data_IF_522871563810
#
_entry.id   IF_522871563810
#
_cell.length_a   1.000
_cell.length_b   1.000
_cell.length_c   1.000
_cell.angle_alpha   90.00
_cell.angle_beta   90.00
_cell.angle_gamma   90.00
#
_symmetry.space_group_name_H-M   'P 1'
#
loop_
_entity.id
_entity.type
_entity.pdbx_description
1 polymer ?
#
# COMPACT_ATOMS: atom_id res chain seq x y z
N UNK A 1 -5.71 -31.88 87.32
CA UNK A 1 -4.77 -30.92 86.73
C UNK A 1 -4.83 -30.96 85.49
N UNK A 2 -5.16 -30.89 84.33
CA UNK A 2 -4.94 -31.01 83.25
C UNK A 2 -3.99 -29.84 82.62
N UNK A 3 -3.24 -30.97 81.66
CA UNK A 3 -2.26 -30.38 81.00
C UNK A 3 -2.70 -29.97 79.47
N UNK A 4 -2.95 -28.94 78.52
CA UNK A 4 -3.35 -28.76 77.12
C UNK A 4 -2.66 -27.98 76.92
N UNK A 5 -1.88 -28.19 75.42
CA UNK A 5 -0.83 -27.88 75.15
C UNK A 5 -1.45 -27.85 73.68
N UNK A 6 -1.77 -26.33 73.77
CA UNK A 6 -2.70 -25.84 72.10
C UNK A 6 -1.59 -26.16 71.19
N UNK A 7 -1.45 -26.41 69.64
CA UNK A 7 -0.23 -26.58 68.84
C UNK A 7 -1.03 -24.90 68.19
N UNK A 8 0.01 -23.75 67.99
CA UNK A 8 -0.43 -22.95 67.28
C UNK A 8 -0.24 -23.62 65.73
N UNK A 9 -0.70 -23.12 65.15
CA UNK A 9 -0.83 -23.41 63.38
C UNK A 9 -0.89 -21.95 62.59
N UNK A 10 -0.05 -21.64 62.34
CA UNK A 10 0.56 -20.42 61.69
C UNK A 10 0.36 -20.64 60.64
N UNK A 11 -0.96 -19.83 60.35
CA UNK A 11 -1.23 -19.44 58.08
C UNK A 11 -0.38 -18.40 57.64
N UNK A 12 0.59 -18.86 57.19
CA UNK A 12 0.68 -18.03 56.17
C UNK A 12 0.05 -17.70 54.98
N UNK A 13 -0.26 -16.63 55.54
CA UNK A 13 -1.18 -15.89 54.27
C UNK A 13 0.26 -14.84 53.49
N UNK A 14 0.53 -16.04 52.08
CA UNK A 14 1.39 -15.16 51.52
C UNK A 14 0.82 -14.41 50.62
N UNK A 15 0.68 -12.92 50.74
CA UNK A 15 0.56 -11.98 49.91
C UNK A 15 1.05 -11.75 48.94
N UNK A 16 1.19 -12.35 47.63
CA UNK A 16 1.62 -12.25 46.95
C UNK A 16 0.96 -10.86 46.20
N UNK A 17 2.49 -9.95 46.63
CA UNK A 17 2.67 -8.49 45.94
C UNK A 17 3.41 -8.64 44.40
N UNK A 18 2.07 -8.64 43.28
CA UNK A 18 1.95 -8.03 41.97
C UNK A 18 2.66 -7.38 41.96
N UNK A 19 3.92 -7.41 41.64
CA UNK A 19 4.93 -6.16 41.17
C UNK A 19 4.19 -5.32 40.20
N UNK A 20 3.65 -4.28 41.14
CA UNK A 20 3.05 -3.11 39.85
C UNK A 20 3.69 -2.56 39.11
N UNK A 21 5.36 -2.66 39.27
CA UNK A 21 6.52 -2.33 38.25
C UNK A 21 6.19 -2.45 37.07
N UNK A 22 6.22 -4.09 37.02
CA UNK A 22 6.09 -4.60 35.45
C UNK A 22 4.68 -4.77 35.06
N UNK A 23 3.17 -4.35 35.55
CA UNK A 23 2.35 -3.98 34.79
C UNK A 23 2.12 -2.51 34.15
N UNK A 24 3.03 -1.79 34.97
CA UNK A 24 2.88 -0.37 34.07
C UNK A 24 3.77 -0.35 32.70
N UNK A 25 4.81 -1.23 32.42
CA UNK A 25 5.66 -1.60 31.50
C UNK A 25 5.00 -2.05 30.53
N UNK A 26 4.01 -3.08 30.78
CA UNK A 26 2.79 -3.57 29.59
C UNK A 26 2.40 -2.60 29.13
N UNK A 27 1.30 -2.06 30.04
CA UNK A 27 0.88 -0.84 29.69
C UNK A 27 0.97 0.60 28.43
N UNK A 28 2.57 0.77 28.93
CA UNK A 28 3.11 1.38 28.15
C UNK A 28 3.71 0.58 26.99
N UNK A 29 4.03 -0.74 27.02
CA UNK A 29 4.58 -1.17 25.65
C UNK A 29 3.34 -1.39 24.83
N UNK A 30 1.99 -1.47 25.22
CA UNK A 30 0.88 -1.99 24.72
C UNK A 30 0.18 -0.91 23.80
N UNK A 31 0.37 0.28 24.77
CA UNK A 31 -0.06 1.87 23.94
C UNK A 31 1.23 2.04 22.61
N UNK A 32 2.18 2.42 22.98
CA UNK A 32 2.70 2.49 22.36
C UNK A 32 3.12 1.52 20.62
N UNK A 33 2.94 0.19 20.86
CA UNK A 33 2.30 -0.62 19.81
C UNK A 33 0.75 -0.42 19.08
N UNK A 34 -0.43 -0.11 19.75
CA UNK A 34 -1.75 0.93 19.26
C UNK A 34 -0.92 1.69 18.52
N UNK A 35 0.08 2.50 18.82
CA UNK A 35 -0.11 3.76 17.93
C UNK A 35 1.00 3.38 17.05
N UNK A 36 1.81 2.31 17.12
CA UNK A 36 2.65 2.05 15.80
C UNK A 36 1.71 1.28 14.81
N UNK A 37 0.43 0.43 15.61
CA UNK A 37 -0.51 0.05 14.27
C UNK A 37 -1.57 0.96 13.30
N UNK A 38 -1.64 2.39 14.49
CA UNK A 38 -2.18 3.54 13.86
C UNK A 38 -1.34 3.99 12.56
N UNK A 39 -0.46 3.96 12.65
CA UNK A 39 0.81 4.77 11.79
C UNK A 39 0.78 3.52 10.70
N UNK A 40 0.76 2.66 10.77
CA UNK A 40 0.96 1.33 9.97
C UNK A 40 -0.77 1.80 8.59
N UNK A 41 -1.52 1.50 9.70
CA UNK A 41 -2.46 1.69 9.01
C UNK A 41 -2.76 2.93 8.02
N UNK A 42 -2.40 3.90 8.34
CA UNK A 42 -1.98 5.55 7.66
C UNK A 42 -1.36 5.15 5.98
N UNK A 43 -0.21 4.54 6.59
CA UNK A 43 0.94 3.83 5.71
C UNK A 43 0.57 3.08 4.74
N UNK A 44 -0.59 2.05 5.16
CA UNK A 44 -0.97 1.26 4.03
C UNK A 44 -2.06 1.70 3.28
N UNK A 45 -3.20 2.61 3.84
CA UNK A 45 -3.86 3.39 2.84
C UNK A 45 -3.54 4.52 1.82
N UNK A 46 -2.63 5.18 2.22
CA UNK A 46 -0.96 5.62 1.39
C UNK A 46 -0.22 4.86 -0.05
N UNK A 47 -0.26 3.61 0.54
CA UNK A 47 0.13 3.16 -0.55
C UNK A 47 -0.44 2.06 -0.97
N UNK A 48 -2.11 2.00 -1.04
CA UNK A 48 -3.67 1.84 -2.06
C UNK A 48 -3.08 2.92 -2.75
N UNK A 49 -3.41 3.64 -2.24
CA UNK A 49 -3.66 5.33 -3.70
C UNK A 49 -2.67 5.80 -4.46
N UNK A 50 -1.07 5.15 -4.08
CA UNK A 50 -0.12 5.23 -4.89
C UNK A 50 -0.31 3.68 -5.95
N UNK A 51 -0.87 2.76 -5.64
CA UNK A 51 -0.80 1.53 -6.19
C UNK A 51 -1.79 1.82 -7.40
N UNK A 52 -2.87 2.37 -6.66
CA UNK A 52 -3.83 2.67 -7.77
C UNK A 52 -3.82 4.04 -8.72
N UNK A 53 -2.79 4.75 -8.21
CA UNK A 53 -2.82 5.67 -9.34
C UNK A 53 -1.43 5.17 -10.47
N UNK A 54 -0.13 4.25 -9.86
CA UNK A 54 0.26 3.45 -10.80
C UNK A 54 -0.50 2.65 -11.56
N UNK A 55 -1.27 1.89 -11.66
CA UNK A 55 -2.13 1.19 -12.33
C UNK A 55 -2.89 1.75 -12.92
N UNK A 56 -3.20 3.19 -12.86
CA UNK A 56 -3.97 3.25 -13.70
C UNK A 56 -3.42 4.38 -14.88
N UNK A 57 -1.80 4.65 -14.69
CA UNK A 57 -0.99 5.00 -15.19
C UNK A 57 -0.47 4.16 -16.45
N UNK A 58 -0.22 2.58 -15.80
CA UNK A 58 0.69 2.08 -16.62
C UNK A 58 -0.84 1.48 -17.75
N UNK A 59 -2.16 1.52 -17.36
CA UNK A 59 -3.19 1.35 -18.73
C UNK A 59 -3.12 1.95 -19.49
N UNK A 60 -2.69 3.63 -18.84
CA UNK A 60 -3.07 5.02 -20.36
C UNK A 60 -1.71 4.42 -21.30
N UNK A 61 -0.87 4.11 -20.58
CA UNK A 61 0.53 4.32 -21.54
C UNK A 61 -0.03 2.76 -22.54
N UNK A 62 0.05 1.55 -21.77
CA UNK A 62 -0.81 0.48 -22.70
C UNK A 62 -1.32 0.61 -23.90
N UNK A 63 -2.71 1.83 -23.57
CA UNK A 63 -3.27 2.03 -24.31
C UNK A 63 -2.63 3.04 -25.21
N UNK A 64 -2.18 3.80 -25.21
CA UNK A 64 -1.29 5.08 -26.34
C UNK A 64 -0.44 4.46 -27.28
N UNK A 65 0.18 2.99 -26.36
CA UNK A 65 1.31 2.14 -27.24
C UNK A 65 0.47 1.64 -28.47
N UNK A 66 -1.06 1.05 -28.15
CA UNK A 66 -1.53 0.20 -28.76
C UNK A 66 -2.47 1.35 -29.97
N UNK A 67 -2.66 3.03 -29.86
CA UNK A 67 -3.25 3.70 -31.00
C UNK A 67 -2.24 4.11 -31.33
N UNK A 68 -1.00 4.00 -31.30
CA UNK A 68 0.49 4.35 -31.87
C UNK A 68 0.80 3.65 -32.66
N UNK A 69 0.75 2.03 -32.52
CA UNK A 69 0.92 1.38 -33.58
C UNK A 69 -0.33 1.13 -34.85
N UNK A 70 -1.31 1.20 -34.09
CA UNK A 70 -2.22 1.46 -35.37
C UNK A 70 -2.31 2.29 -36.16
N UNK A 71 -2.26 4.05 -35.77
CA UNK A 71 -2.12 4.95 -36.70
C UNK A 71 -0.68 5.07 -37.10
N UNK A 72 0.46 3.98 -37.10
CA UNK A 72 2.00 3.92 -37.85
C UNK A 72 1.00 2.97 -38.68
N UNK A 73 0.49 1.59 -38.98
CA UNK A 73 0.10 0.76 -39.45
C UNK A 73 -0.99 1.40 -40.65
N UNK A 74 -1.88 1.92 -40.08
CA UNK A 74 -2.58 2.90 -41.21
C UNK A 74 -1.77 4.07 -41.82
N UNK A 75 -0.73 4.57 -41.50
CA UNK A 75 0.09 5.37 -42.08
C UNK A 75 0.96 4.82 -43.26
N UNK A 76 1.48 3.81 -42.58
CA UNK A 76 2.29 3.18 -43.60
C UNK A 76 1.00 2.64 -45.16
N UNK A 77 -0.01 1.90 -44.57
CA UNK A 77 -0.66 1.34 -45.72
C UNK A 77 -1.30 2.76 -47.02
N UNK A 78 -1.36 3.54 -46.04
CA UNK A 78 -2.26 4.96 -47.12
C UNK A 78 -0.85 5.79 -47.82
N UNK A 79 1.15 5.36 -47.26
CA UNK A 79 2.14 5.79 -48.22
C UNK A 79 1.86 5.93 -49.50
N UNK A 80 1.76 4.18 -49.80
CA UNK A 80 1.64 3.43 -51.51
C UNK A 80 0.33 4.77 -52.17
N UNK A 81 -1.43 4.60 -51.70
CA UNK A 81 -2.36 5.38 -51.98
C UNK A 81 -1.58 6.55 -52.25
N UNK A 82 -1.03 7.38 -51.09
CA UNK A 82 -0.23 8.86 -51.32
C UNK A 82 0.62 8.68 -52.35
N UNK A 83 1.28 7.87 -52.79
CA UNK A 83 2.42 7.99 -53.52
C UNK A 83 1.46 7.87 -55.00
N UNK A 84 0.43 6.73 -55.49
CA UNK A 84 0.18 6.78 -56.32
C UNK A 84 -1.02 7.74 -57.03
N UNK A 85 -1.43 8.49 -55.79
CA UNK A 85 -2.09 9.61 -55.85
C UNK A 85 -1.50 10.61 -56.61
N UNK A 86 -0.49 11.32 -55.96
CA UNK A 86 0.35 12.86 -56.24
C UNK A 86 0.95 12.09 -57.71
N UNK A 87 1.58 11.02 -58.07
CA UNK A 87 2.31 10.84 -59.51
C UNK A 87 1.30 10.82 -60.23
N UNK A 88 -0.15 10.15 -59.83
CA UNK A 88 -0.85 10.30 -61.19
C UNK A 88 -1.87 11.44 -61.36
N UNK A 89 -2.37 11.54 -60.42
CA UNK A 89 -3.76 12.86 -59.95
C UNK A 89 -4.04 13.58 -58.98
N UNK A 90 -2.81 14.35 -58.88
CA UNK A 90 -2.70 15.31 -57.68
C UNK A 90 -3.58 16.10 -57.13
N UNK A 91 -4.86 16.72 -58.39
CA UNK A 91 -5.92 17.27 -58.15
C UNK A 91 -7.15 16.55 -58.12
N UNK A 92 -6.89 15.74 -57.89
CA UNK A 92 -8.19 14.31 -57.73
C UNK A 92 -9.14 14.44 -56.34
N UNK A 93 -10.47 14.40 -56.10
CA UNK A 93 -11.31 14.62 -55.50
C UNK A 93 -10.61 13.68 -54.64
N UNK A 94 -9.81 12.36 -55.39
CA UNK A 94 -9.49 10.95 -54.58
C UNK A 94 -7.99 11.55 -53.95
N UNK A 95 -7.20 12.19 -54.20
CA UNK A 95 -5.72 12.72 -53.82
C UNK A 95 -6.25 13.32 -53.16
N UNK A 96 -7.25 14.63 -52.94
CA UNK A 96 -7.30 15.10 -51.61
C UNK A 96 -7.85 14.47 -50.38
N UNK A 97 -8.83 13.62 -50.68
CA UNK A 97 -9.27 12.68 -49.66
C UNK A 97 -7.68 11.90 -49.10
N UNK A 98 -6.74 11.41 -49.80
CA UNK A 98 -6.13 10.40 -49.38
C UNK A 98 -5.12 11.39 -48.27
N UNK A 99 -4.70 12.67 -48.93
CA UNK A 99 -3.59 13.87 -48.09
C UNK A 99 -4.10 14.00 -47.03
N UNK A 100 -5.75 14.40 -46.84
CA UNK A 100 -6.37 14.58 -45.92
C UNK A 100 -6.01 13.46 -44.37
N UNK A 101 -6.31 12.40 -45.08
CA UNK A 101 -6.38 10.57 -44.26
C UNK A 101 -5.19 11.04 -43.68
N UNK A 102 -3.87 10.90 -44.22
CA UNK A 102 -2.69 10.70 -44.28
C UNK A 102 -2.34 12.27 -42.79
N UNK A 103 -2.55 13.47 -43.49
CA UNK A 103 -2.03 14.59 -42.46
C UNK A 103 -2.71 13.69 -40.89
N UNK A 104 -4.09 13.43 -40.88
CA UNK A 104 -4.64 13.18 -40.22
C UNK A 104 -4.15 12.70 -39.02
N UNK A 105 -3.87 11.16 -39.81
CA UNK A 105 -2.72 9.42 -39.03
C UNK A 105 -1.53 10.54 -38.31
N UNK A 106 -1.09 11.37 -39.71
CA UNK A 106 0.49 12.33 -39.22
C UNK A 106 -0.11 13.13 -37.75
N UNK A 107 -0.75 14.03 -37.64
CA UNK A 107 -1.10 14.92 -36.29
C UNK A 107 -1.91 14.17 -35.68
N UNK A 108 -2.41 12.41 -35.36
CA UNK A 108 -2.88 11.70 -34.34
C UNK A 108 -1.53 11.00 -33.71
N UNK A 109 -0.17 10.50 -34.61
CA UNK A 109 0.64 10.30 -34.10
C UNK A 109 1.67 11.20 -33.23
N UNK A 110 1.59 12.15 -33.67
CA UNK A 110 2.65 13.10 -33.05
C UNK A 110 1.56 13.47 -31.86
N UNK A 111 0.32 13.58 -31.30
CA UNK A 111 -0.32 14.17 -30.53
C UNK A 111 -0.04 12.87 -29.29
N UNK A 112 -0.36 11.74 -29.62
CA UNK A 112 -0.06 10.69 -28.90
C UNK A 112 1.47 10.62 -28.44
N UNK A 113 2.35 10.77 -29.26
CA UNK A 113 3.93 10.93 -28.79
C UNK A 113 4.05 11.45 -28.17
N UNK A 114 3.60 13.39 -28.09
CA UNK A 114 3.65 14.24 -27.03
C UNK A 114 2.75 13.59 -25.70
N UNK A 115 1.91 13.79 -25.79
CA UNK A 115 0.71 12.29 -24.73
C UNK A 115 1.48 11.88 -23.90
N UNK A 116 2.26 10.49 -24.74
CA UNK A 116 3.55 9.77 -23.83
C UNK A 116 4.66 10.76 -23.41
N UNK A 117 5.50 11.49 -23.77
CA UNK A 117 6.36 12.02 -23.35
C UNK A 117 5.93 12.79 -21.93
N UNK A 118 4.78 13.89 -22.16
CA UNK A 118 4.60 14.41 -20.71
C UNK A 118 3.84 13.66 -19.62
N UNK A 119 3.12 12.57 -20.19
CA UNK A 119 2.95 11.18 -19.57
C UNK A 119 4.75 10.31 -18.65
N UNK A 120 5.40 10.31 -19.48
CA UNK A 120 6.85 9.53 -18.98
C UNK A 120 7.39 10.21 -17.82
N UNK A 121 7.58 11.57 -18.16
CA UNK A 121 8.02 12.46 -16.31
C UNK A 121 6.91 11.97 -15.39
N UNK A 122 6.04 11.83 -15.74
CA UNK A 122 4.79 12.06 -14.17
C UNK A 122 4.61 10.16 -13.71
N UNK A 123 5.28 9.23 -14.93
CA UNK A 123 4.73 7.87 -14.68
C UNK A 123 6.12 6.81 -14.30
N UNK A 124 6.97 6.94 -14.15
CA UNK A 124 8.40 6.82 -13.81
C UNK A 124 8.21 6.89 -12.47
N UNK A 125 7.70 8.38 -11.90
CA UNK A 125 7.84 8.59 -10.40
C UNK A 125 6.61 8.04 -9.92
N UNK A 126 5.63 7.78 -10.32
CA UNK A 126 4.31 7.15 -9.69
C UNK A 126 4.62 5.92 -9.39
N UNK A 127 5.40 4.85 -10.34
CA UNK A 127 5.65 3.56 -9.74
C UNK A 127 7.25 3.58 -9.17
N UNK A 128 8.07 4.12 -9.37
CA UNK A 128 9.14 4.51 -8.58
C UNK A 128 8.71 4.36 -7.05
N UNK A 129 7.57 5.41 -6.38
CA UNK A 129 7.42 6.04 -5.31
C UNK A 129 6.86 4.80 -4.84
N UNK A 130 5.70 4.06 -5.84
CA UNK A 130 4.93 2.98 -5.12
C UNK A 130 6.05 1.97 -4.60
N UNK A 131 6.95 1.44 -5.38
CA UNK A 131 7.68 0.70 -4.99
C UNK A 131 8.27 0.67 -3.58
N UNK A 132 9.15 1.76 -3.45
CA UNK A 132 9.91 2.41 -2.59
C UNK A 132 9.15 2.32 -1.30
N UNK A 133 8.23 2.92 -1.40
CA UNK A 133 7.17 3.10 -0.14
C UNK A 133 6.32 1.94 -0.11
N UNK A 134 5.75 0.80 -0.43
CA UNK A 134 5.73 -0.84 -0.13
C UNK A 134 6.87 -1.31 0.22
N UNK A 135 8.32 -1.06 0.07
CA UNK A 135 9.13 -1.69 0.68
C UNK A 135 9.70 -0.84 2.00
N UNK A 136 9.51 0.37 2.27
CA UNK A 136 9.57 0.56 3.30
C UNK A 136 8.85 0.34 4.46
N UNK A 137 7.35 0.02 3.57
CA UNK A 137 5.93 0.05 4.28
C UNK A 137 6.29 -1.90 4.90
N UNK A 138 6.43 -2.74 3.87
CA UNK A 138 6.87 -4.04 4.59
C UNK A 138 7.57 -4.12 5.40
N UNK A 139 9.15 -3.55 5.63
CA UNK A 139 9.84 -3.32 6.39
C UNK A 139 9.76 -2.84 7.66
N UNK A 140 8.34 -2.04 7.80
CA UNK A 140 7.84 -1.35 9.04
C UNK A 140 6.73 -2.22 9.45
N UNK A 141 6.31 -3.30 8.76
CA UNK A 141 5.18 -4.07 9.13
C UNK A 141 5.94 -5.56 9.80
N UNK A 142 7.27 -5.64 9.09
CA UNK A 142 7.43 -7.03 9.92
C UNK A 142 8.42 -6.66 11.24
N UNK A 143 8.74 -5.50 11.03
CA UNK A 143 9.31 -5.00 12.68
C UNK A 143 8.59 -4.79 13.65
N UNK A 144 7.08 -3.99 13.12
CA UNK A 144 5.81 -3.94 14.05
C UNK A 144 5.20 -5.58 14.24
N UNK A 145 5.03 -6.61 13.78
CA UNK A 145 4.71 -7.89 13.87
C UNK A 145 6.03 -8.54 14.69
N UNK A 146 6.70 -8.24 14.99
CA UNK A 146 8.47 -8.97 15.61
C UNK A 146 8.49 -8.34 16.90
N UNK A 147 7.65 -6.79 17.10
CA UNK A 147 8.45 -6.61 18.57
C UNK A 147 6.05 -6.41 18.99
N UNK A 148 5.37 -6.25 18.22
CA UNK A 148 4.32 -6.05 18.47
C UNK A 148 3.11 -7.23 18.70
N UNK A 149 3.45 -8.40 18.21
CA UNK A 149 2.60 -9.55 17.96
C UNK A 149 3.28 -10.82 18.63
N UNK A 150 4.36 -10.64 18.14
CA UNK A 150 5.44 -12.23 17.95
C UNK A 150 5.66 -12.08 19.15
N UNK A 151 6.53 -11.14 20.65
CA UNK A 151 7.42 -10.95 21.43
C UNK A 151 6.85 -11.60 22.80
N UNK A 152 7.88 -12.14 23.72
CA UNK A 152 7.59 -12.30 24.97
C UNK A 152 6.40 -11.77 25.69
N UNK A 153 7.06 -10.04 25.61
CA UNK A 153 6.08 -8.96 25.60
C UNK A 153 4.34 -9.16 26.08
N UNK A 154 4.60 -9.04 24.57
CA UNK A 154 2.92 -9.31 23.60
C UNK A 154 2.13 -10.32 24.32
N UNK A 155 2.58 -11.47 24.67
CA UNK A 155 2.07 -12.80 25.04
C UNK A 155 1.87 -11.87 26.70
N UNK A 156 2.77 -11.37 27.20
CA UNK A 156 2.60 -11.20 28.99
C UNK A 156 1.70 -10.25 29.25
N UNK A 157 1.56 -9.07 28.10
CA UNK A 157 0.30 -7.78 28.02
C UNK A 157 -0.78 -8.85 27.52
N UNK A 158 -0.92 -9.63 26.67
CA UNK A 158 -2.31 -10.39 26.60
C UNK A 158 -2.71 -11.15 27.78
N UNK A 159 -1.73 -11.57 28.65
CA UNK A 159 -1.83 -12.34 29.82
C UNK A 159 -2.69 -12.00 31.02
N UNK A 160 -2.45 -10.74 31.16
CA UNK A 160 -2.32 -9.89 32.23
C UNK A 160 -3.23 -9.21 31.86
N UNK A 161 -4.27 -9.63 33.09
CA UNK A 161 -6.08 -8.95 32.61
C UNK A 161 -5.59 -7.30 33.10
N UNK A 162 -5.33 -6.74 33.86
CA UNK A 162 -4.83 -5.20 34.43
C UNK A 162 -4.21 -4.58 33.11
N UNK A 163 -3.08 -5.34 32.59
CA UNK A 163 -2.65 -4.35 31.94
C UNK A 163 -3.16 -4.46 30.16
N UNK A 164 -4.45 -5.70 30.16
CA UNK A 164 -4.71 -5.95 28.86
C UNK A 164 -6.23 -4.61 29.19
N UNK A 165 -6.62 -4.50 30.03
CA UNK A 165 -7.82 -4.33 30.30
C UNK A 165 -7.36 -2.45 29.97
N UNK A 166 -6.27 -2.40 30.22
CA UNK A 166 -6.33 -0.76 30.21
C UNK A 166 -5.69 -0.28 29.37
N UNK A 167 -5.01 -1.12 28.23
CA UNK A 167 -4.33 -0.89 26.59
C UNK A 167 -6.08 -1.50 25.76
N UNK A 168 -6.19 -2.41 25.66
CA UNK A 168 -7.44 -2.98 24.98
C UNK A 168 -8.70 -3.04 25.26
N UNK A 169 -9.09 -1.52 25.75
CA UNK A 169 -10.14 -1.18 26.81
C UNK A 169 -11.39 -1.41 25.79
N UNK A 170 -10.95 -0.67 24.64
CA UNK A 170 -12.19 -0.44 23.81
C UNK A 170 -12.70 -1.23 22.60
N UNK A 171 -14.02 -1.23 21.74
CA UNK A 171 -14.04 -2.25 20.59
C UNK A 171 -12.21 -1.56 19.45
N UNK A 172 -12.57 -1.15 19.31
CA UNK A 172 -11.61 -0.81 18.31
C UNK A 172 -9.83 -1.20 18.12
N UNK A 173 -9.51 -0.91 19.75
CA UNK A 173 -8.23 -1.14 20.51
C UNK A 173 -8.36 -3.05 20.31
N UNK A 174 -9.56 -3.75 21.02
CA UNK A 174 -9.57 -5.21 20.70
C UNK A 174 -9.39 -5.59 19.44
N UNK A 175 -9.99 -4.92 18.10
CA UNK A 175 -9.83 -5.37 17.32
C UNK A 175 -8.18 -5.42 16.35
N UNK A 176 -7.76 -4.57 17.29
CA UNK A 176 -6.18 -4.42 16.87
C UNK A 176 -5.30 -5.36 16.99
N UNK A 177 -4.26 -5.47 15.82
CA UNK A 177 -3.23 -7.29 16.01
C UNK A 177 -1.95 -6.44 17.56
N UNK A 178 -2.77 -5.74 18.06
CA UNK A 178 -1.90 -5.70 19.33
C UNK A 178 -2.85 -6.15 20.28
N UNK A 179 -3.84 -6.62 20.28
CA UNK A 179 -4.77 -6.48 21.66
C UNK A 179 -5.54 -8.02 21.12
N UNK A 180 -5.24 -8.39 19.32
CA UNK A 180 -5.55 -9.95 19.67
C UNK A 180 -4.98 -11.17 19.68
N UNK A 181 -5.16 -12.54 20.27
CA UNK A 181 -4.61 -13.84 19.98
C UNK A 181 -4.85 -14.34 18.97
N UNK A 182 -3.84 -14.17 17.77
CA UNK A 182 -3.74 -14.57 16.42
C UNK A 182 -4.53 -13.87 15.73
#
# INVERSE_FOLDING_TARGET
MSISTTKSSIFILGCTFISLVHGNDLIAFGKSCLVKEELLKKAETRLEELSLRSERTHRKNSQAINYLERYQTELADLETEMTECINTTPNSAYCHQVRRRYNELTYLIQRVKTEAIDNNFGDNDASINYEITRANFNQHYDDFLALCRDSNTHYSLVRNPTAYAEVCSNPTAKESITCTLF
#
